data_IF_517305422474
#
_entry.id   IF_517305422474
#
_cell.length_a   1.000
_cell.length_b   1.000
_cell.length_c   1.000
_cell.angle_alpha   90.00
_cell.angle_beta   90.00
_cell.angle_gamma   90.00
#
_symmetry.space_group_name_H-M   'P 1'
#
loop_
_entity.id
_entity.type
_entity.pdbx_description
1 polymer ?
#
# COMPACT_ATOMS: atom_id res chain seq x y z
N UNK A 1 24.03 -4.04 17.13
CA UNK A 1 22.58 -4.26 16.46
C UNK A 1 22.89 -5.40 15.40
N UNK A 2 21.98 -5.76 15.37
CA UNK A 2 21.64 -7.23 14.08
C UNK A 2 21.30 -6.55 12.46
N UNK A 3 21.61 -7.96 11.96
CA UNK A 3 21.42 -7.20 10.38
C UNK A 3 19.82 -6.74 9.94
N UNK A 4 19.32 -7.28 10.75
CA UNK A 4 17.72 -7.36 10.28
C UNK A 4 17.44 -5.58 10.80
N UNK A 5 17.73 -5.31 11.58
CA UNK A 5 17.62 -3.60 11.92
C UNK A 5 18.34 -2.50 11.21
N UNK A 6 19.74 -2.91 10.75
CA UNK A 6 20.05 -2.36 9.47
C UNK A 6 19.21 -1.83 8.49
N UNK A 7 18.98 -3.16 7.65
CA UNK A 7 18.14 -3.31 6.93
C UNK A 7 16.82 -2.46 6.66
N UNK A 8 16.00 -2.34 7.91
CA UNK A 8 15.07 -1.51 8.05
C UNK A 8 15.20 -0.32 8.28
N UNK A 9 16.29 0.14 9.00
CA UNK A 9 16.78 1.91 8.55
C UNK A 9 17.17 1.54 7.34
N UNK A 10 17.94 0.70 6.41
CA UNK A 10 18.13 1.45 5.16
C UNK A 10 17.10 1.43 4.36
N UNK A 11 16.21 0.70 4.23
CA UNK A 11 14.57 0.73 3.78
C UNK A 11 13.94 2.53 3.96
N UNK A 12 14.33 2.46 5.51
CA UNK A 12 13.38 3.80 5.67
C UNK A 12 14.34 4.99 5.42
N UNK A 13 15.04 4.99 5.35
CA UNK A 13 16.11 5.82 4.55
C UNK A 13 16.15 6.31 2.60
N UNK A 14 15.80 4.82 2.35
CA UNK A 14 15.42 4.73 1.26
C UNK A 14 13.81 5.28 0.87
N UNK A 15 12.94 4.51 1.53
CA UNK A 15 11.84 5.80 1.37
C UNK A 15 11.64 6.68 1.31
N UNK A 16 12.55 7.59 2.37
CA UNK A 16 12.68 9.09 2.42
C UNK A 16 13.02 9.72 1.49
N UNK A 17 14.73 9.08 0.91
CA UNK A 17 15.21 9.52 -0.10
C UNK A 17 13.81 9.61 -1.21
N UNK A 18 13.84 8.48 -1.98
CA UNK A 18 12.50 8.67 -2.82
C UNK A 18 10.94 9.03 -2.95
N UNK A 19 10.28 9.19 -1.05
CA UNK A 19 9.14 9.77 -1.15
C UNK A 19 9.18 11.44 -1.09
N UNK A 20 10.39 11.95 -0.23
CA UNK A 20 10.64 13.32 -0.32
C UNK A 20 11.84 13.87 -1.11
N UNK A 21 13.27 13.07 -0.86
CA UNK A 21 13.88 13.68 -1.22
C UNK A 21 14.23 13.86 -3.29
N UNK A 22 13.65 12.80 -3.64
CA UNK A 22 13.21 13.08 -5.17
C UNK A 22 12.39 14.03 -5.69
N UNK A 23 11.09 14.14 -5.00
CA UNK A 23 9.94 15.36 -5.53
C UNK A 23 10.22 16.44 -5.24
N UNK A 24 11.61 16.73 -3.81
CA UNK A 24 11.72 18.20 -3.73
C UNK A 24 13.51 17.95 -4.80
N UNK A 25 13.75 17.14 -5.28
CA UNK A 25 15.20 17.77 -5.65
C UNK A 25 14.23 18.04 -7.56
N UNK A 26 13.68 17.27 -7.98
CA UNK A 26 12.64 17.67 -8.97
C UNK A 26 11.89 18.76 -9.29
N UNK A 27 11.26 19.51 -8.04
CA UNK A 27 10.32 20.67 -7.93
C UNK A 27 11.65 21.34 -7.75
N UNK A 28 12.64 21.69 -6.84
CA UNK A 28 13.97 22.66 -6.96
C UNK A 28 14.55 22.65 -8.30
N UNK A 29 14.80 21.40 -8.90
CA UNK A 29 15.38 21.53 -10.66
C UNK A 29 14.03 22.03 -11.48
N UNK A 30 12.96 22.12 -11.90
CA UNK A 30 12.03 23.20 -11.95
C UNK A 30 11.92 24.55 -11.63
N UNK A 31 12.58 24.81 -10.63
CA UNK A 31 12.34 26.14 -10.22
C UNK A 31 13.81 26.93 -10.46
N UNK A 32 14.99 26.23 -10.22
CA UNK A 32 15.84 26.70 -10.26
C UNK A 32 16.76 26.93 -11.60
N UNK A 33 16.80 25.35 -12.10
CA UNK A 33 17.28 25.28 -13.09
C UNK A 33 16.35 25.08 -14.43
N UNK A 34 15.01 25.94 -14.63
CA UNK A 34 14.33 25.92 -15.86
C UNK A 34 15.16 25.56 -17.38
N UNK A 35 14.69 25.08 -18.16
CA UNK A 35 15.46 24.65 -19.49
C UNK A 35 14.96 25.84 -20.41
N UNK A 36 16.16 26.26 -21.22
CA UNK A 36 16.09 27.30 -22.01
C UNK A 36 15.57 27.20 -23.48
N UNK A 37 14.38 26.70 -23.25
CA UNK A 37 13.47 26.85 -24.93
C UNK A 37 11.95 25.80 -24.12
N UNK A 38 11.44 26.93 -25.12
CA UNK A 38 9.57 26.38 -24.68
C UNK A 38 9.63 24.39 -24.99
N UNK A 39 9.84 23.80 -25.68
CA UNK A 39 10.39 22.41 -25.94
C UNK A 39 10.40 21.83 -24.90
N UNK A 40 11.91 22.30 -24.54
CA UNK A 40 13.02 22.06 -23.39
C UNK A 40 12.35 22.32 -21.90
N UNK A 41 11.52 23.39 -21.53
CA UNK A 41 10.49 23.71 -20.64
C UNK A 41 9.20 22.50 -20.14
N UNK A 42 9.07 22.72 -21.41
CA UNK A 42 7.60 21.53 -21.53
C UNK A 42 7.85 20.66 -21.03
N UNK A 43 8.93 19.65 -21.57
CA UNK A 43 8.75 18.42 -21.53
C UNK A 43 9.51 18.54 -19.79
N UNK A 44 10.27 19.20 -19.59
CA UNK A 44 10.62 19.11 -18.03
C UNK A 44 10.07 19.26 -17.02
N UNK A 45 8.67 20.62 -17.42
CA UNK A 45 7.49 20.59 -16.57
C UNK A 45 6.80 19.01 -16.45
N UNK A 46 6.72 18.62 -18.01
CA UNK A 46 5.64 17.35 -18.24
C UNK A 46 6.49 15.97 -17.41
N UNK A 47 8.01 16.09 -17.84
CA UNK A 47 8.59 14.89 -17.35
C UNK A 47 8.32 14.83 -15.81
N UNK A 48 8.66 16.04 -14.87
CA UNK A 48 8.49 15.96 -13.20
C UNK A 48 7.13 15.92 -12.89
N UNK A 49 5.85 16.25 -13.64
CA UNK A 49 4.55 16.01 -13.66
C UNK A 49 4.17 14.54 -13.42
N UNK A 50 4.75 13.87 -14.46
CA UNK A 50 4.77 12.49 -15.09
C UNK A 50 5.91 11.54 -13.45
N UNK A 51 6.46 11.42 -12.93
CA UNK A 51 7.10 11.34 -11.66
C UNK A 51 6.97 11.39 -10.77
N UNK A 52 6.22 12.42 -10.78
CA UNK A 52 5.12 12.67 -9.57
C UNK A 52 3.83 12.31 -9.22
N UNK A 53 3.46 12.00 -10.35
CA UNK A 53 2.06 11.19 -10.27
C UNK A 53 2.21 10.05 -10.28
N UNK A 54 3.04 9.25 -10.79
CA UNK A 54 3.77 7.87 -10.69
C UNK A 54 4.01 7.45 -9.15
N UNK A 55 4.81 8.36 -8.70
CA UNK A 55 5.27 8.22 -7.66
C UNK A 55 4.02 7.88 -6.06
N UNK A 56 2.79 9.11 -6.47
CA UNK A 56 1.91 9.63 -5.60
C UNK A 56 1.17 8.13 -5.96
N UNK A 57 1.04 6.97 -7.23
CA UNK A 57 0.24 5.92 -7.40
C UNK A 57 1.26 4.49 -6.91
N UNK A 58 2.25 4.63 -6.61
CA UNK A 58 3.05 3.45 -6.74
C UNK A 58 3.52 3.82 -4.93
N UNK A 59 4.00 4.49 -4.79
CA UNK A 59 4.51 4.58 -3.30
C UNK A 59 3.99 4.71 -2.15
N UNK A 60 4.29 4.25 -1.00
CA UNK A 60 3.90 3.73 0.68
C UNK A 60 3.50 5.81 0.93
N UNK A 61 2.52 5.55 0.87
CA UNK A 61 2.51 7.22 2.01
C UNK A 61 2.15 7.41 2.79
N UNK A 62 1.76 6.22 4.01
CA UNK A 62 1.83 5.88 5.38
C UNK A 62 3.19 6.51 5.98
N UNK A 63 4.37 6.03 5.57
CA UNK A 63 5.99 6.72 6.51
C UNK A 63 6.10 8.04 6.38
N UNK A 64 6.24 8.92 5.09
CA UNK A 64 5.80 10.23 5.14
C UNK A 64 4.85 10.92 5.62
N UNK A 65 3.99 10.90 4.69
CA UNK A 65 2.30 11.28 5.58
C UNK A 65 1.43 11.16 4.33
N UNK A 66 0.30 11.15 4.36
CA UNK A 66 -0.68 10.33 3.12
C UNK A 66 -0.72 11.52 2.39
N UNK A 67 -0.69 13.09 2.71
CA UNK A 67 -1.23 13.85 1.82
C UNK A 67 -0.03 14.59 0.70
N UNK A 68 1.39 13.98 1.75
CA UNK A 68 2.34 14.71 0.34
C UNK A 68 2.09 14.68 -0.81
N UNK A 69 1.58 13.82 -1.77
CA UNK A 69 1.55 13.76 -3.28
C UNK A 69 0.61 15.03 -3.73
N UNK A 70 -0.21 15.33 -3.15
CA UNK A 70 -1.31 16.79 -3.06
C UNK A 70 -0.37 18.14 -3.15
N UNK A 71 0.66 18.17 -1.90
CA UNK A 71 1.32 19.16 -1.60
C UNK A 71 1.96 19.12 -2.89
N UNK A 72 2.95 18.01 -3.06
CA UNK A 72 4.45 17.78 -4.38
C UNK A 72 3.02 18.44 -5.88
N UNK A 73 1.87 17.89 -5.95
CA UNK A 73 1.49 18.56 -7.07
C UNK A 73 0.67 20.08 -7.28
N UNK A 74 0.56 20.29 -5.94
CA UNK A 74 0.40 22.03 -5.98
C UNK A 74 1.31 22.59 -5.96
N UNK A 75 2.94 22.38 -5.02
CA UNK A 75 4.37 22.75 -5.72
C UNK A 75 4.33 23.01 -7.02
N UNK A 76 4.46 21.89 -7.94
CA UNK A 76 4.49 22.01 -9.19
C UNK A 76 3.66 22.78 -10.53
N UNK A 77 1.95 22.69 -9.79
CA UNK A 77 1.56 23.76 -10.74
C UNK A 77 1.16 25.51 -10.54
N UNK A 78 2.17 25.67 -9.28
CA UNK A 78 2.65 26.89 -8.93
C UNK A 78 3.98 27.26 -9.57
N UNK A 79 4.88 26.23 -9.41
CA UNK A 79 5.98 26.52 -10.42
C UNK A 79 5.81 26.66 -12.19
N UNK A 80 4.82 25.77 -12.54
CA UNK A 80 4.32 25.72 -13.60
C UNK A 80 3.82 27.45 -14.05
N UNK A 81 2.81 27.88 -13.22
CA UNK A 81 2.18 28.80 -13.50
C UNK A 81 2.92 30.08 -14.00
N UNK A 82 4.17 30.30 -12.69
CA UNK A 82 4.85 31.30 -12.54
C UNK A 82 5.95 31.07 -13.70
N UNK A 83 6.24 30.27 -14.24
CA UNK A 83 7.32 29.76 -15.34
C UNK A 83 6.70 30.17 -16.64
N UNK A 84 5.34 30.41 -17.08
CA UNK A 84 4.63 30.37 -18.46
C UNK A 84 4.85 31.51 -18.84
N UNK A 85 4.90 33.14 -18.00
CA UNK A 85 5.50 34.11 -18.32
C UNK A 85 6.51 34.72 -19.28
N UNK A 86 8.00 33.57 -18.95
CA UNK A 86 8.98 33.64 -19.39
C UNK A 86 9.23 32.73 -20.59
N UNK A 87 7.91 32.00 -20.79
CA UNK A 87 8.17 31.62 -22.18
C UNK A 87 8.13 32.39 -23.52
N UNK A 88 7.27 33.31 -23.54
CA UNK A 88 7.42 34.33 -24.36
C UNK A 88 8.89 34.44 -25.08
N UNK A 89 9.88 34.41 -24.35
CA UNK A 89 11.19 35.25 -24.17
C UNK A 89 12.36 34.11 -24.57
N UNK A 90 12.11 32.95 -25.05
CA UNK A 90 12.74 31.69 -25.28
C UNK A 90 12.57 31.48 -27.07
N UNK A 91 13.61 30.72 -27.18
CA UNK A 91 13.85 29.70 -28.41
C UNK A 91 12.73 28.50 -28.15
N UNK A 92 12.07 28.51 -29.46
CA UNK A 92 11.35 27.06 -29.22
C UNK A 92 11.77 25.86 -29.05
N UNK A 93 13.02 25.48 -29.67
CA UNK A 93 14.24 24.56 -30.02
C UNK A 93 15.17 24.65 -28.81
N UNK A 94 15.92 23.86 -28.14
CA UNK A 94 17.02 24.27 -27.37
C UNK A 94 18.52 24.44 -28.21
N UNK A 95 19.22 25.59 -27.36
CA UNK A 95 20.46 25.55 -28.24
C UNK A 95 21.48 25.08 -27.34
N UNK A 96 22.66 24.55 -28.09
CA UNK A 96 23.62 24.14 -27.90
C UNK A 96 23.40 22.91 -27.06
N UNK A 97 24.86 22.22 -26.65
CA UNK A 97 24.42 20.24 -26.16
C UNK A 97 24.03 20.54 -24.75
N UNK A 98 23.99 21.18 -24.11
CA UNK A 98 23.74 21.57 -22.76
C UNK A 98 22.26 21.43 -22.55
N UNK A 99 20.88 22.02 -23.38
CA UNK A 99 19.85 22.46 -23.76
C UNK A 99 19.16 20.87 -24.46
N UNK A 100 19.78 20.36 -25.16
CA UNK A 100 19.55 18.91 -26.04
C UNK A 100 19.85 17.79 -24.85
N UNK A 101 20.83 17.78 -23.96
CA UNK A 101 20.84 16.98 -22.76
C UNK A 101 19.45 17.34 -21.92
N UNK A 102 19.25 18.40 -21.52
CA UNK A 102 17.97 18.73 -20.63
C UNK A 102 16.91 17.98 -20.93
N UNK A 103 16.77 18.49 -22.81
CA UNK A 103 15.47 17.86 -23.07
C UNK A 103 15.39 16.32 -23.39
N UNK A 104 16.59 15.44 -23.28
CA UNK A 104 16.46 14.21 -23.49
C UNK A 104 16.12 13.53 -22.00
N UNK A 105 16.61 14.45 -21.06
CA UNK A 105 16.41 13.84 -19.62
C UNK A 105 15.12 13.59 -19.38
N UNK A 106 14.83 15.05 -19.65
CA UNK A 106 13.24 15.27 -19.39
C UNK A 106 12.03 14.72 -20.17
N UNK A 107 12.39 14.26 -21.37
CA UNK A 107 11.85 13.32 -21.85
C UNK A 107 11.98 11.44 -21.26
N UNK A 108 12.97 11.60 -20.71
CA UNK A 108 13.32 10.11 -20.32
C UNK A 108 12.23 10.10 -18.94
N UNK A 109 12.44 11.74 -17.89
CA UNK A 109 11.58 11.36 -17.13
C UNK A 109 10.04 11.10 -17.29
N UNK A 110 9.76 11.57 -18.71
CA UNK A 110 8.31 11.63 -19.18
C UNK A 110 7.88 10.41 -19.41
N UNK A 111 9.30 9.68 -20.01
CA UNK A 111 9.11 8.24 -20.74
C UNK A 111 8.19 7.42 -19.12
N UNK A 112 9.53 7.41 -18.33
CA UNK A 112 9.71 6.48 -17.30
C UNK A 112 8.33 6.81 -17.06
N UNK A 113 8.39 8.22 -16.10
CA UNK A 113 7.05 8.38 -15.33
C UNK A 113 5.59 8.15 -15.94
N UNK A 114 5.21 8.20 -17.37
CA UNK A 114 4.32 8.34 -17.78
C UNK A 114 3.88 6.39 -17.76
N UNK A 115 4.90 5.56 -18.38
CA UNK A 115 4.79 4.32 -18.28
C UNK A 115 4.70 3.73 -16.92
N UNK A 116 5.56 4.04 -15.96
CA UNK A 116 5.26 3.45 -14.16
C UNK A 116 4.22 3.87 -13.98
N UNK A 117 3.45 5.04 -14.02
CA UNK A 117 1.87 5.89 -14.09
C UNK A 117 1.04 4.85 -14.42
N UNK A 118 0.80 4.60 -16.10
CA UNK A 118 0.36 3.76 -16.50
C UNK A 118 0.30 2.67 -15.89
N UNK A 119 0.91 1.96 -15.71
CA UNK A 119 1.44 0.27 -14.95
C UNK A 119 0.23 0.39 -13.45
N UNK A 120 0.59 2.01 -12.93
CA UNK A 120 0.02 1.79 -11.76
C UNK A 120 -1.47 1.85 -11.71
N UNK A 121 -1.95 2.30 -13.03
CA UNK A 121 -3.37 2.44 -13.12
C UNK A 121 -3.82 1.62 -13.55
N UNK A 122 -3.48 0.71 -14.67
CA UNK A 122 -3.65 -0.66 -14.88
C UNK A 122 -3.78 -1.44 -13.34
N UNK A 123 -3.02 -1.46 -12.82
CA UNK A 123 -3.13 -1.72 -11.55
C UNK A 123 -4.81 -1.90 -10.64
N UNK A 124 -5.27 -0.54 -10.93
CA UNK A 124 -6.64 -0.23 -10.30
C UNK A 124 -7.85 -1.34 -11.09
N UNK A 125 -7.59 -1.78 -12.26
CA UNK A 125 -8.51 -2.74 -12.92
C UNK A 125 -8.60 -4.41 -12.22
N UNK A 126 -10.15 -4.35 -12.13
CA UNK A 126 -10.43 -5.92 -11.58
C UNK A 126 -9.49 -6.80 -12.51
N UNK A 127 -8.78 -7.65 -11.78
CA UNK A 127 -8.51 -8.90 -12.19
C UNK A 127 -9.45 -10.19 -12.84
N UNK A 128 -9.02 -10.77 -13.94
CA UNK A 128 -9.67 -12.05 -14.13
C UNK A 128 -10.23 -12.89 -13.72
N UNK A 129 -10.08 -12.94 -11.85
CA UNK A 129 -10.47 -13.84 -11.10
C UNK A 129 -11.86 -13.89 -11.04
N UNK A 130 -12.45 -14.87 -10.09
CA UNK A 130 -13.66 -14.63 -9.23
C UNK A 130 -13.52 -13.55 -8.10
N UNK A 131 -14.81 -12.76 -8.03
CA UNK A 131 -14.24 -11.49 -7.10
C UNK A 131 -15.38 -11.87 -5.74
N UNK A 132 -15.37 -11.46 -5.12
CA UNK A 132 -16.10 -11.58 -3.48
C UNK A 132 -15.69 -10.40 -3.34
N UNK A 133 -17.33 -9.72 -2.82
CA UNK A 133 -17.94 -8.58 -2.41
C UNK A 133 -17.76 -8.61 -0.65
N UNK A 134 -17.27 -7.94 0.12
CA UNK A 134 -17.96 -8.06 1.45
C UNK A 134 -17.90 -6.60 2.10
N UNK A 135 -18.43 -6.74 3.28
CA UNK A 135 -18.74 -5.32 4.17
C UNK A 135 -16.98 -4.42 5.11
N UNK A 136 -16.92 -3.74 5.05
CA UNK A 136 -15.61 -3.17 5.84
C UNK A 136 -15.60 -3.91 7.04
N UNK A 137 -14.52 -4.28 7.51
CA UNK A 137 -14.20 -5.26 8.48
C UNK A 137 -13.88 -4.31 9.84
N UNK A 138 -14.05 -2.77 9.45
CA UNK A 138 -13.53 -2.24 10.73
C UNK A 138 -14.00 -1.06 11.42
N UNK A 139 -14.21 -0.96 12.51
CA UNK A 139 -14.55 -0.33 13.48
C UNK A 139 -14.05 1.01 13.54
N UNK A 140 -14.66 1.85 14.08
CA UNK A 140 -14.26 3.68 14.00
C UNK A 140 -12.55 3.92 13.48
N UNK A 141 -12.44 4.57 12.36
CA UNK A 141 -10.66 4.92 12.03
C UNK A 141 -10.72 5.45 11.12
N UNK A 142 -9.12 5.76 10.58
CA UNK A 142 -9.24 5.83 9.11
C UNK A 142 -7.83 4.91 8.65
N UNK A 143 -8.37 4.67 7.47
CA UNK A 143 -7.15 3.44 7.45
C UNK A 143 -6.68 3.64 5.64
N UNK A 144 -5.19 3.79 5.35
CA UNK A 144 -4.91 3.35 4.15
C UNK A 144 -4.13 2.76 3.42
N UNK A 145 -4.57 1.93 2.16
CA UNK A 145 -3.91 0.57 1.48
C UNK A 145 -2.57 0.85 1.37
N UNK A 146 -1.82 0.24 2.27
CA UNK A 146 -0.58 -0.06 1.90
C UNK A 146 -0.34 -1.08 0.54
N UNK A 147 -0.85 -2.25 0.69
CA UNK A 147 -0.60 -2.83 -0.29
C UNK A 147 -2.07 -3.49 -1.31
N UNK A 148 -2.20 -3.12 -2.42
CA UNK A 148 -3.53 -3.46 -2.90
C UNK A 148 -4.08 -3.16 -4.46
N UNK A 149 -4.51 -3.95 -5.11
CA UNK A 149 -4.80 -3.68 -6.83
C UNK A 149 -4.13 -5.61 -7.39
N UNK A 150 -4.17 -4.89 -8.71
CA UNK A 150 -4.54 -6.51 -9.46
C UNK A 150 -2.81 -6.48 -10.05
N UNK A 151 -1.65 -5.50 -10.02
CA UNK A 151 -0.36 -5.97 -10.02
C UNK A 151 0.73 -5.92 -9.37
N UNK A 152 2.13 -6.24 -9.35
CA UNK A 152 2.73 -6.23 -8.68
C UNK A 152 3.86 -4.91 -8.27
N UNK A 153 3.30 -3.48 -9.32
CA UNK A 153 4.06 -2.77 -9.05
C UNK A 153 3.34 -2.47 -7.62
N UNK A 154 2.06 -2.22 -7.50
CA UNK A 154 0.79 -2.01 -6.35
C UNK A 154 0.96 -2.91 -5.15
N UNK A 155 0.69 -3.74 -5.51
CA UNK A 155 0.67 -5.08 -4.82
C UNK A 155 1.44 -6.08 -4.50
N UNK A 156 2.45 -6.04 -3.68
CA UNK A 156 3.47 -7.14 -3.28
C UNK A 156 2.89 -8.73 -3.20
N UNK A 157 1.77 -8.73 -2.61
CA UNK A 157 1.29 -10.39 -2.75
C UNK A 157 0.97 -11.04 -4.19
N UNK A 158 0.42 -10.18 -5.37
CA UNK A 158 0.55 -10.67 -6.43
C UNK A 158 2.11 -11.43 -7.04
N UNK A 159 2.84 -11.27 -6.39
CA UNK A 159 4.27 -12.35 -6.25
C UNK A 159 4.02 -13.85 -5.96
N UNK A 160 3.23 -14.18 -5.10
CA UNK A 160 2.64 -15.64 -5.03
C UNK A 160 2.01 -16.14 -6.12
N UNK A 161 1.29 -15.54 -7.00
CA UNK A 161 0.69 -15.83 -8.14
C UNK A 161 2.16 -17.05 -9.26
N UNK A 162 3.39 -16.74 -8.74
CA UNK A 162 4.29 -17.23 -9.21
C UNK A 162 4.34 -18.71 -9.23
N UNK A 163 3.78 -19.58 -9.94
CA UNK A 163 3.89 -21.11 -9.90
C UNK A 163 5.10 -21.62 -9.37
N UNK A 164 6.32 -20.79 -10.19
CA UNK A 164 7.37 -21.38 -10.44
C UNK A 164 8.39 -21.84 -9.40
N UNK A 165 8.17 -20.65 -7.76
CA UNK A 165 8.44 -20.87 -6.95
C UNK A 165 7.48 -21.71 -6.00
N UNK A 166 8.20 -23.03 -5.63
CA UNK A 166 7.69 -23.60 -4.64
C UNK A 166 7.13 -23.06 -3.59
N UNK A 167 7.98 -22.46 -3.12
CA UNK A 167 7.47 -21.65 -1.21
C UNK A 167 6.29 -21.06 -1.41
N UNK A 168 5.95 -20.34 -2.68
CA UNK A 168 4.55 -19.28 -2.98
C UNK A 168 3.30 -20.66 -2.95
N UNK A 169 3.41 -21.83 -3.23
CA UNK A 169 1.93 -23.01 -3.21
C UNK A 169 1.29 -22.89 -2.05
N UNK A 170 2.13 -22.81 -0.97
CA UNK A 170 1.93 -23.02 0.24
C UNK A 170 0.86 -22.23 0.90
N UNK A 171 0.68 -20.41 -0.32
CA UNK A 171 0.71 -19.53 0.38
C UNK A 171 -0.40 -18.80 -0.72
N UNK A 172 -0.38 -19.02 -1.90
CA UNK A 172 -1.27 -18.58 -3.13
C UNK A 172 -2.44 -17.84 -2.37
N UNK A 173 -3.44 -18.39 -1.74
CA UNK A 173 -4.60 -17.35 -1.59
C UNK A 173 -4.07 -16.20 -1.39
N UNK A 174 -3.23 -15.56 -1.15
CA UNK A 174 -3.01 -14.47 -0.23
C UNK A 174 -3.19 -13.32 -1.67
N UNK A 175 -2.74 -14.20 -2.42
CA UNK A 175 -2.87 -13.10 -4.20
C UNK A 175 -4.25 -12.22 -4.28
N UNK A 176 -3.66 -11.00 -3.97
CA UNK A 176 -4.97 -9.51 -4.14
C UNK A 176 -5.16 -10.03 -2.97
N UNK A 177 -4.39 -9.94 -2.00
CA UNK A 177 -4.57 -9.21 -0.47
C UNK A 177 -4.64 -8.05 -0.20
N UNK A 178 -5.29 -7.27 0.56
CA UNK A 178 -4.93 -5.72 0.96
C UNK A 178 -3.94 -5.64 2.17
N UNK A 179 -3.41 -5.04 2.26
CA UNK A 179 -2.91 -4.52 3.89
C UNK A 179 -2.74 -3.29 3.99
N UNK A 180 -3.45 -2.97 5.07
CA UNK A 180 -3.79 -1.65 5.75
C UNK A 180 -3.12 -1.23 7.07
N UNK A 181 -2.75 0.38 6.86
CA UNK A 181 -2.11 0.81 8.33
C UNK A 181 -3.42 1.66 8.28
N UNK A 182 -3.00 1.95 9.58
CA UNK A 182 -3.93 3.04 10.44
C UNK A 182 -3.26 4.53 10.42
N UNK A 183 -3.89 5.54 9.82
CA UNK A 183 -3.82 6.91 9.94
C UNK A 183 -4.07 7.60 11.24
N UNK A 184 -3.22 8.24 12.03
CA UNK A 184 -3.13 9.45 13.10
C UNK A 184 -3.73 10.26 12.45
N UNK A 185 -4.20 11.58 13.67
CA UNK A 185 -4.47 12.75 12.98
C UNK A 185 -4.48 13.77 12.32
N UNK A 186 -2.77 13.35 11.42
CA UNK A 186 -2.16 14.68 11.28
C UNK A 186 -1.65 13.35 9.77
N UNK A 187 -2.15 12.27 9.77
CA UNK A 187 -2.19 11.65 8.44
C UNK A 187 -0.74 10.57 8.72
N UNK A 188 -0.05 10.30 9.72
CA UNK A 188 0.69 9.83 9.83
C UNK A 188 0.58 7.91 10.46
N UNK A 189 1.13 7.02 10.21
CA UNK A 189 0.72 5.79 10.38
C UNK A 189 1.34 5.27 11.89
N UNK A 190 1.94 6.10 12.46
CA UNK A 190 2.39 5.91 13.73
C UNK A 190 3.38 7.47 13.85
N UNK A 191 3.63 7.24 15.93
CA UNK A 191 4.53 8.42 16.07
C UNK A 191 6.04 8.05 15.98
N UNK A 192 6.61 8.92 14.96
CA UNK A 192 7.68 8.89 14.19
C UNK A 192 8.01 7.70 13.16
N UNK A 193 8.84 7.21 12.84
CA UNK A 193 8.88 6.79 11.62
C UNK A 193 9.25 5.59 12.06
N UNK A 194 9.30 5.01 12.30
CA UNK A 194 9.66 2.82 13.04
C UNK A 194 10.20 3.13 14.10
N UNK A 195 8.67 3.17 15.23
CA UNK A 195 8.83 2.93 16.89
C UNK A 195 8.71 1.64 16.38
N UNK A 196 9.87 0.95 17.81
CA UNK A 196 9.71 -0.35 17.92
C UNK A 196 8.74 -0.98 18.72
N UNK A 197 7.72 -0.15 19.37
CA UNK A 197 6.55 -0.41 20.14
C UNK A 197 5.22 -0.43 19.21
N UNK A 198 4.62 -1.20 19.20
CA UNK A 198 3.13 -1.39 18.20
C UNK A 198 2.61 -0.80 18.83
N UNK A 199 2.27 -0.55 19.59
CA UNK A 199 1.36 0.33 20.61
C UNK A 199 1.34 1.89 19.87
N UNK A 200 2.45 2.49 19.38
CA UNK A 200 2.50 3.76 18.61
C UNK A 200 1.88 3.50 17.28
N UNK A 201 1.75 2.99 16.63
CA UNK A 201 1.14 2.48 15.65
C UNK A 201 -0.79 2.65 15.55
N UNK A 202 -1.10 3.81 14.42
CA UNK A 202 -2.55 4.49 14.63
C UNK A 202 -3.79 2.73 14.52
N UNK A 203 -3.27 1.86 13.64
CA UNK A 203 -3.85 0.74 14.09
C UNK A 203 -3.76 -0.24 14.76
N UNK A 204 -2.81 -0.44 15.66
CA UNK A 204 -2.65 -1.34 16.61
C UNK A 204 -3.72 -1.16 17.74
N UNK A 205 -4.66 -2.20 17.80
CA UNK A 205 -6.10 -1.93 18.39
C UNK A 205 -7.33 -2.02 17.93
N UNK A 206 -6.57 -1.68 16.78
CA UNK A 206 -8.33 -1.69 15.89
C UNK A 206 -9.02 -2.30 15.85
N UNK A 207 -10.55 -1.71 16.48
CA UNK A 207 -11.69 -3.07 16.29
C UNK A 207 -11.61 -3.92 14.93
N UNK A 208 -11.75 -5.11 14.63
CA UNK A 208 -12.42 -5.85 13.49
C UNK A 208 -13.59 -6.81 13.74
N UNK A 209 -14.33 -6.78 12.69
CA UNK A 209 -15.35 -7.05 12.71
C UNK A 209 -15.93 -7.97 11.50
N UNK A 210 -16.85 -8.96 11.64
CA UNK A 210 -17.49 -10.12 10.63
C UNK A 210 -17.98 -9.12 9.60
N UNK A 211 -17.22 -9.29 8.83
CA UNK A 211 -17.44 -8.31 7.06
C UNK A 211 -18.45 -8.93 6.25
N UNK A 212 -18.99 -10.53 6.56
CA UNK A 212 -19.86 -11.24 5.53
C UNK A 212 -20.52 -12.18 7.28
N UNK A 213 -21.55 -12.63 6.54
CA UNK A 213 -22.59 -13.29 6.76
C UNK A 213 -21.76 -14.98 6.85
N UNK A 214 -21.41 -16.01 8.06
CA UNK A 214 -20.53 -16.90 7.55
C UNK A 214 -20.49 -18.33 8.54
N UNK A 215 -19.18 -18.91 8.81
CA UNK A 215 -18.88 -19.69 10.15
C UNK A 215 -17.43 -19.12 10.00
N UNK A 216 -16.99 -18.93 11.49
CA UNK A 216 -15.58 -19.27 11.58
C UNK A 216 -14.72 -20.40 11.45
N UNK A 217 -13.85 -21.02 10.68
CA UNK A 217 -13.47 -21.91 10.14
C UNK A 217 -12.03 -22.28 11.08
N UNK A 218 -11.35 -20.88 11.40
CA UNK A 218 -10.47 -20.84 11.84
C UNK A 218 -10.11 -19.39 12.76
N UNK A 219 -9.77 -19.84 14.28
CA UNK A 219 -9.41 -18.82 15.19
C UNK A 219 -8.00 -19.23 16.11
N UNK A 220 -7.34 -17.98 15.96
CA UNK A 220 -6.28 -18.37 16.98
C UNK A 220 -5.45 -17.13 17.30
N UNK A 221 -5.47 -16.83 18.67
CA UNK A 221 -5.34 -15.50 19.58
C UNK A 221 -4.04 -15.71 20.70
N UNK A 222 -3.18 -16.65 20.26
CA UNK A 222 -2.41 -16.50 22.08
C UNK A 222 -1.02 -16.21 21.26
N UNK A 223 -0.81 -15.83 20.10
CA UNK A 223 0.82 -15.86 19.32
C UNK A 223 1.11 -14.90 19.97
N UNK A 224 1.96 -13.93 20.34
CA UNK A 224 2.93 -13.02 20.85
C UNK A 224 2.34 -11.84 19.65
N UNK A 225 2.53 -10.46 20.33
CA UNK A 225 2.93 -9.64 19.34
C UNK A 225 4.07 -9.13 18.70
N UNK A 226 5.03 -9.07 18.25
CA UNK A 226 6.12 -8.59 18.08
C UNK A 226 6.96 -7.01 18.17
N UNK A 227 7.65 -6.45 18.39
CA UNK A 227 8.26 -5.44 18.61
C UNK A 227 8.98 -5.17 17.41
N UNK A 228 8.65 -3.86 16.40
CA UNK A 228 8.99 -3.83 15.29
C UNK A 228 10.38 -3.45 15.04
N UNK A 229 10.79 -4.21 14.12
CA UNK A 229 10.27 -4.84 12.91
C UNK A 229 10.75 -6.64 13.14
N UNK A 230 10.87 -6.99 14.23
CA UNK A 230 10.43 -8.55 14.79
C UNK A 230 9.43 -9.15 13.91
N UNK A 231 9.67 -10.25 13.15
CA UNK A 231 8.42 -11.06 13.41
C UNK A 231 8.43 -12.55 13.28
N UNK A 232 7.46 -13.84 12.97
CA UNK A 232 7.84 -14.47 13.07
C UNK A 232 7.24 -15.61 11.49
N UNK A 233 8.34 -15.72 10.92
CA UNK A 233 8.26 -16.08 9.13
C UNK A 233 7.77 -17.50 9.16
N UNK A 234 7.70 -18.26 10.27
CA UNK A 234 7.06 -19.37 10.16
C UNK A 234 5.65 -19.58 10.32
N UNK A 235 5.26 -18.58 11.49
CA UNK A 235 3.91 -18.98 11.68
C UNK A 235 3.14 -17.82 11.15
N UNK A 236 3.11 -17.46 9.85
CA UNK A 236 3.06 -16.16 8.92
C UNK A 236 1.64 -15.42 9.23
N UNK A 237 0.32 -16.04 9.66
CA UNK A 237 -0.80 -15.23 9.62
C UNK A 237 -0.23 -15.04 11.37
N UNK A 238 0.28 -15.34 12.03
CA UNK A 238 -0.15 -15.08 13.28
C UNK A 238 -1.70 -15.55 13.90
N UNK A 239 -1.83 -14.49 14.55
CA UNK A 239 -3.07 -14.10 15.27
C UNK A 239 -3.99 -14.21 14.25
N UNK A 240 -5.18 -14.68 13.91
CA UNK A 240 -5.94 -14.81 12.77
C UNK A 240 -7.26 -15.28 12.81
N UNK A 241 -8.21 -14.73 12.39
CA UNK A 241 -9.76 -15.29 11.99
C UNK A 241 -9.79 -15.81 10.44
N UNK A 242 -10.51 -17.09 10.06
CA UNK A 242 -10.83 -17.66 8.45
C UNK A 242 -12.49 -17.43 8.63
N UNK A 243 -13.05 -17.03 8.07
CA UNK A 243 -14.40 -17.16 7.93
C UNK A 243 -14.74 -17.69 6.25
N UNK A 244 -15.81 -18.33 6.85
CA UNK A 244 -16.51 -19.40 5.10
C UNK A 244 -17.35 -17.96 5.14
N UNK A 245 -17.45 -17.43 4.29
CA UNK A 245 -18.15 -16.03 3.47
C UNK A 245 -18.87 -17.00 2.24
N UNK A 246 -20.18 -17.74 2.69
CA UNK A 246 -20.98 -18.18 1.11
C UNK A 246 -19.42 -19.21 0.20
N UNK A 247 -19.61 -18.66 -0.97
CA UNK A 247 -18.36 -19.85 -1.53
C UNK A 247 -16.46 -19.11 -1.61
N UNK A 248 -16.66 -18.25 -0.05
CA UNK A 248 -15.20 -17.32 0.01
C UNK A 248 -14.39 -17.74 1.19
N UNK A 249 -13.70 -18.30 1.42
CA UNK A 249 -12.39 -17.97 2.56
C UNK A 249 -12.28 -17.02 2.64
N UNK A 250 -12.41 -15.73 3.73
CA UNK A 250 -12.04 -14.42 4.06
C UNK A 250 -11.48 -14.31 5.26
N UNK A 251 -9.54 -14.25 5.20
CA UNK A 251 -8.69 -14.27 5.68
C UNK A 251 -8.03 -13.09 6.60
N UNK A 252 -8.37 -12.77 7.88
CA UNK A 252 -8.36 -11.93 8.65
C UNK A 252 -7.10 -12.03 9.49
N UNK A 253 -5.28 -11.24 9.64
CA UNK A 253 -4.05 -11.72 10.01
C UNK A 253 -3.86 -10.87 10.77
N UNK A 254 -2.26 -11.16 10.89
CA UNK A 254 -1.83 -10.10 12.08
C UNK A 254 -2.62 -9.36 13.41
N UNK A 255 -3.38 -10.40 14.01
CA UNK A 255 -4.64 -9.92 15.00
C UNK A 255 -3.60 -9.80 16.28
N UNK A 256 -4.03 -8.77 17.28
CA UNK A 256 -3.60 -8.90 18.76
C UNK A 256 -3.57 -9.76 19.31
N UNK A 257 -2.38 -10.12 20.13
CA UNK A 257 -2.12 -10.99 21.27
C UNK A 257 -3.58 -10.92 22.44
N UNK A 258 -4.46 -12.12 22.31
CA UNK A 258 -5.83 -12.38 23.21
C UNK A 258 -6.89 -11.62 23.14
N UNK A 259 -7.05 -11.28 21.73
CA UNK A 259 -7.90 -9.92 21.55
C UNK A 259 -9.12 -10.97 20.49
N UNK A 260 -8.50 -11.86 20.17
CA UNK A 260 -9.80 -12.87 18.98
C UNK A 260 -10.63 -13.25 20.10
N UNK A 261 -12.00 -13.03 19.72
CA UNK A 261 -13.36 -13.16 20.32
C UNK A 261 -14.21 -14.37 19.85
N UNK A 262 -13.71 -15.08 18.92
CA UNK A 262 -14.65 -16.33 18.25
C UNK A 262 -14.00 -17.57 18.28
N UNK A 263 -14.65 -18.28 18.42
CA UNK A 263 -14.17 -20.18 18.22
C UNK A 263 -14.32 -20.40 16.90
N UNK A 264 -13.65 -21.42 16.34
CA UNK A 264 -14.16 -22.37 15.01
C UNK A 264 -15.66 -23.28 15.50
N UNK A 265 -16.40 -22.97 14.28
CA UNK A 265 -17.82 -23.50 14.16
C UNK A 265 -18.83 -22.58 14.35
N UNK A 266 -18.46 -21.54 15.17
CA UNK A 266 -19.46 -20.14 15.36
C UNK A 266 -19.80 -19.78 14.23
N UNK A 267 -21.20 -19.53 14.13
CA UNK A 267 -22.03 -18.41 13.07
C UNK A 267 -21.30 -17.17 13.78
N UNK A 268 -21.38 -16.31 12.40
CA UNK A 268 -20.88 -14.92 12.50
C UNK A 268 -21.53 -13.49 11.82
N UNK A 269 -22.43 -12.94 12.19
CA UNK A 269 -23.18 -11.83 11.05
C UNK A 269 -22.55 -10.76 10.72
N UNK A 270 -22.80 -9.73 10.08
CA UNK A 270 -21.83 -7.99 9.79
C UNK A 270 -21.74 -7.62 10.73
N UNK A 271 -20.66 -7.15 11.63
CA UNK A 271 -20.67 -6.57 12.82
C UNK A 271 -20.35 -7.14 13.98
N UNK A 272 -20.58 -9.20 13.84
CA UNK A 272 -19.95 -9.21 14.85
C UNK A 272 -18.61 -9.50 15.12
N UNK A 273 -17.96 -8.72 16.76
CA UNK A 273 -16.95 -8.42 17.32
C UNK A 273 -15.58 -10.06 16.49
N UNK A 274 -14.47 -9.79 15.77
CA UNK A 274 -13.53 -10.85 15.85
C UNK A 274 -12.26 -10.33 16.77
N UNK A 275 -11.88 -9.36 16.72
CA UNK A 275 -10.57 -8.58 17.65
C UNK A 275 -10.26 -7.61 17.13
N UNK A 276 -9.37 -7.21 16.92
CA UNK A 276 -8.74 -6.56 17.20
C UNK A 276 -7.05 -6.03 16.13
N UNK A 277 -7.06 -5.85 15.55
CA UNK A 277 -5.66 -5.41 14.74
C UNK A 277 -4.47 -5.03 15.60
N UNK A 278 -2.82 -6.45 15.36
CA UNK A 278 -1.81 -6.41 16.25
C UNK A 278 -0.60 -6.18 15.30
N UNK A 279 0.52 -7.30 15.73
CA UNK A 279 1.32 -7.08 14.69
C UNK A 279 1.94 -8.78 14.90
N UNK A 280 1.25 -9.15 15.40
CA UNK A 280 1.62 -11.38 15.49
C UNK A 280 2.12 -11.73 13.99
N UNK A 281 2.87 -13.25 14.16
CA UNK A 281 3.30 -14.04 12.97
C UNK A 281 4.22 -12.99 11.92
N UNK A 282 4.34 -13.24 10.14
CA UNK A 282 5.18 -12.46 9.57
C UNK A 282 4.77 -11.17 9.26
N UNK A 283 4.63 -10.22 10.43
CA UNK A 283 4.43 -8.64 10.35
C UNK A 283 5.63 -7.76 10.73
N UNK A 284 6.17 -6.90 10.12
CA UNK A 284 7.14 -6.33 10.15
C UNK A 284 6.74 -4.68 10.96
N UNK A 285 5.40 -4.61 10.68
CA UNK A 285 4.44 -3.62 11.70
C UNK A 285 3.65 -3.59 11.66
N UNK A 286 2.64 -3.08 12.48
CA UNK A 286 1.16 -3.25 12.42
C UNK A 286 0.24 -2.75 11.45
N UNK A 287 -0.34 -3.83 11.06
CA UNK A 287 -1.49 -3.72 10.05
C UNK A 287 -2.26 -4.62 10.05
N UNK A 288 -3.57 -4.86 9.17
CA UNK A 288 -4.43 -5.28 9.04
C UNK A 288 -4.15 -6.13 7.53
N UNK A 289 -3.88 -7.35 7.50
CA UNK A 289 -3.23 -8.46 6.03
C UNK A 289 -5.30 -8.98 6.35
N UNK A 290 -5.58 -8.66 5.08
CA UNK A 290 -7.08 -9.18 4.59
C UNK A 290 -6.98 -9.77 3.24
N UNK A 291 -7.58 -10.74 3.25
CA UNK A 291 -7.55 -11.59 1.93
C UNK A 291 -8.83 -12.58 1.58
N UNK A 292 -9.09 -12.99 -0.20
CA UNK A 292 -10.07 -13.80 -0.63
C UNK A 292 -9.36 -15.17 -1.41
N UNK A 293 -10.01 -16.15 -0.22
CA UNK A 293 -9.84 -17.54 -1.53
C UNK A 293 -10.72 -18.25 -1.59
N UNK A 294 -10.38 -19.64 -2.83
CA UNK A 294 -11.26 -20.40 -2.53
C UNK A 294 -11.08 -21.17 -1.12
N UNK A 295 -11.85 -22.20 -0.51
CA UNK A 295 -11.78 -23.38 0.80
C UNK A 295 -9.79 -23.78 0.27
N UNK A 296 -9.16 -23.48 1.15
CA UNK A 296 -7.77 -24.48 1.27
C UNK A 296 -7.64 -25.96 2.13
N UNK A 297 -7.30 -26.68 2.31
CA UNK A 297 -6.72 -27.53 2.99
C UNK A 297 -6.44 -27.58 4.25
N UNK A 298 -6.67 -28.26 5.36
CA UNK A 298 -6.16 -28.38 6.78
C UNK A 298 -4.66 -28.13 6.94
N UNK A 299 -3.88 -28.49 5.63
CA UNK A 299 -2.51 -28.43 6.07
C UNK A 299 -1.72 -27.44 5.24
N UNK A 300 -2.79 -26.70 4.28
CA UNK A 300 -2.13 -25.30 3.78
C UNK A 300 -3.52 -24.51 3.70
N UNK A 301 -3.85 -23.84 4.24
CA UNK A 301 -5.81 -23.64 4.92
C UNK A 301 -5.47 -22.08 4.34
N UNK A 302 -4.34 -21.67 3.46
CA UNK A 302 -4.14 -20.44 3.03
C UNK A 302 -3.67 -20.26 1.41
N UNK A 303 -3.63 -21.74 0.77
CA UNK A 303 -3.57 -21.97 -0.62
C UNK A 303 -4.29 -22.29 -1.38
N UNK A 304 -5.49 -22.11 -0.60
CA UNK A 304 -6.66 -21.73 -1.72
C UNK A 304 -6.80 -20.64 -2.88
N UNK A 305 -7.00 -21.02 -4.47
CA UNK A 305 -7.13 -20.22 -4.90
C UNK A 305 -8.10 -19.18 -4.68
N UNK A 306 -6.53 -18.24 -4.99
CA UNK A 306 -6.89 -16.72 -4.64
C UNK A 306 -8.19 -16.05 -5.84
N UNK A 307 -8.72 -15.18 -4.70
CA UNK A 307 -10.07 -14.35 -5.64
C UNK A 307 -9.84 -12.63 -5.27
N UNK A 308 -10.70 -11.93 -6.04
CA UNK A 308 -10.19 -10.58 -5.88
C UNK A 308 -11.26 -10.02 -4.54
N UNK A 309 -10.76 -9.15 -3.70
CA UNK A 309 -11.72 -8.73 -3.07
C UNK A 309 -12.36 -7.49 -3.40
N UNK A 310 -13.40 -7.04 -3.43
CA UNK A 310 -14.20 -5.84 -2.95
C UNK A 310 -14.57 -5.07 -1.37
N UNK A 311 -14.61 -4.75 -0.74
CA UNK A 311 -15.24 -3.86 0.31
C UNK A 311 -15.86 -2.67 0.27
N UNK A 312 -17.13 -2.95 0.32
CA UNK A 312 -18.24 -1.85 -0.06
C UNK A 312 -18.35 -1.80 -1.42
N UNK A 313 -18.43 -2.54 -2.39
CA UNK A 313 -18.45 -2.30 -3.68
C UNK A 313 -17.16 -1.68 -4.31
N UNK A 314 -15.70 -1.51 -3.32
CA UNK A 314 -15.02 -1.04 -4.09
C UNK A 314 -13.79 -1.76 -4.50
N UNK A 315 -12.95 -1.98 -5.48
CA UNK A 315 -11.49 -2.84 -5.14
C UNK A 315 -10.25 -1.74 -4.75
N UNK A 316 -9.92 -1.90 -4.01
CA UNK A 316 -8.94 -1.08 -3.22
C UNK A 316 -7.37 -1.19 -3.60
N UNK A 317 -6.99 -0.53 -3.69
CA UNK A 317 -5.88 -0.31 -4.36
C UNK A 317 -4.82 1.07 -3.31
N UNK A 318 -3.34 0.51 -3.31
CA UNK A 318 -2.60 1.28 -2.45
C UNK A 318 -2.63 2.88 -3.05
N UNK A 319 -2.67 3.44 -2.14
CA UNK A 319 -3.00 4.71 -1.67
C UNK A 319 -4.43 5.36 -1.20
N UNK A 320 -5.50 4.29 -1.42
CA UNK A 320 -6.88 4.58 -1.35
C UNK A 320 -7.34 4.55 -0.11
N UNK A 321 -8.16 5.27 0.52
CA UNK A 321 -8.23 5.08 1.83
C UNK A 321 -9.51 4.53 2.32
N UNK A 322 -9.89 4.06 3.19
CA UNK A 322 -10.78 3.40 3.70
C UNK A 322 -11.40 4.51 5.22
N UNK A 323 -12.71 4.80 5.46
CA UNK A 323 -13.27 5.05 7.07
C UNK A 323 -13.85 3.67 7.54
N UNK A 324 -13.32 3.33 8.59
CA UNK A 324 -14.07 2.43 9.66
C UNK A 324 -15.56 3.14 10.06
N UNK A 325 -16.16 1.92 10.26
CA UNK A 325 -17.44 2.26 10.34
C UNK A 325 -18.43 2.32 12.01
N UNK A 326 -19.53 3.07 12.56
CA UNK A 326 -19.90 2.02 13.43
C UNK A 326 -20.22 0.90 13.37
N UNK A 327 -20.23 -0.35 13.75
CA UNK A 327 -21.40 -1.39 13.64
C UNK A 327 -21.92 -1.60 14.84
#
# INVERSE_FOLDING_TARGET
MGPRLWWAALMTALILLVQVGLPLLLLSWLAFWPAGSVLGWLAQAAGVAAILFALARIAQWAVPVWWSPWAYGALWLVLVILGLDALSARPMLPTGIGGWVMLALSLGLLGVGGWSGWQAMAGRALPPVAVVDIANPFGPGNFLVGHGGSNPLVNGHMRTLDETIARFRQWRGQSFAVDFFGLGPFGLRARGWRSADPATYAIFGARLYAPCDGTVVAAEGDWPDFEVPQEDPVNRLGNHVILHCGEAWIVLAHMRQGSVTVVPGEAVVPGTLLGEVGNSGASTEPHLHIHAQRPGTAEAPIAGEPLALRIDGRFLVRGDRLRGRDW
#
